data_IF_836334587155
#
_entry.id   IF_836334587155
#
_cell.length_a   1.000
_cell.length_b   1.000
_cell.length_c   1.000
_cell.angle_alpha   90.00
_cell.angle_beta   90.00
_cell.angle_gamma   90.00
#
_symmetry.space_group_name_H-M   'P 1'
#
loop_
_entity.id
_entity.type
_entity.pdbx_description
1 polymer ?
#
# COMPACT_ATOMS: atom_id res chain seq x y z
N UNK A 1 26.48 -25.50 10.57
CA UNK A 1 26.82 -24.46 9.88
C UNK A 1 25.88 -24.26 8.58
N UNK A 2 24.21 -23.68 8.94
CA UNK A 2 23.54 -24.10 7.59
C UNK A 2 23.24 -22.41 7.01
N UNK A 3 24.34 -21.39 6.72
CA UNK A 3 23.59 -20.31 5.90
C UNK A 3 23.33 -20.62 4.51
N UNK A 4 22.14 -21.25 4.03
CA UNK A 4 21.81 -20.66 2.79
C UNK A 4 21.78 -19.11 2.82
N UNK A 5 22.47 -18.84 1.32
CA UNK A 5 22.48 -17.32 1.35
C UNK A 5 21.29 -16.74 1.42
N UNK A 6 21.21 -15.28 1.44
CA UNK A 6 20.46 -14.57 1.87
C UNK A 6 20.05 -14.48 0.02
N UNK A 7 19.27 -14.78 -0.27
CA UNK A 7 18.46 -14.60 -1.67
C UNK A 7 18.80 -13.21 -2.41
N UNK A 8 18.33 -11.96 -1.86
CA UNK A 8 18.22 -11.01 -1.70
C UNK A 8 18.98 -10.22 -0.80
N UNK A 9 19.69 -8.83 -1.37
CA UNK A 9 20.22 -8.08 -0.83
C UNK A 9 19.06 -7.38 0.69
N UNK A 10 19.86 -7.48 1.94
CA UNK A 10 18.69 -6.74 2.97
C UNK A 10 18.94 -5.62 2.99
N UNK A 11 17.52 -4.92 2.60
CA UNK A 11 17.31 -3.41 2.93
C UNK A 11 17.66 -3.01 4.17
N UNK A 12 17.91 -1.74 4.53
CA UNK A 12 18.42 -0.69 5.56
C UNK A 12 17.46 -0.78 6.67
N UNK A 13 18.09 -1.44 8.05
CA UNK A 13 16.77 -1.76 8.95
C UNK A 13 16.37 -0.79 9.67
N UNK A 14 17.03 0.40 9.86
CA UNK A 14 16.43 2.13 10.44
C UNK A 14 15.86 2.72 9.30
N UNK A 15 15.21 2.35 8.06
CA UNK A 15 14.66 3.39 6.79
C UNK A 15 13.20 2.81 7.56
N UNK A 16 12.16 4.04 6.81
CA UNK A 16 11.12 4.09 7.29
C UNK A 16 10.71 3.02 5.65
N UNK A 17 9.72 2.28 6.50
CA UNK A 17 8.40 1.38 4.91
C UNK A 17 7.78 2.08 4.45
N UNK A 18 7.58 2.49 3.04
CA UNK A 18 6.65 3.25 2.31
C UNK A 18 5.67 1.90 1.57
N UNK A 19 4.17 2.35 1.39
CA UNK A 19 3.43 1.90 1.05
C UNK A 19 2.59 3.08 0.61
N UNK A 20 2.34 2.82 -1.51
CA UNK A 20 1.08 3.97 -1.93
C UNK A 20 0.15 3.63 -2.24
N UNK A 21 -0.42 4.14 -2.21
CA UNK A 21 -2.04 4.17 -2.78
C UNK A 21 -2.19 5.42 -3.61
N UNK A 22 -2.65 5.18 -5.22
CA UNK A 22 -2.98 5.97 -6.20
C UNK A 22 -4.36 5.80 -6.30
N UNK A 23 -5.03 7.08 -6.27
CA UNK A 23 -6.50 7.23 -6.92
C UNK A 23 -6.17 6.84 -8.40
N UNK A 24 -7.46 6.16 -8.20
CA UNK A 24 -7.91 5.86 -9.96
C UNK A 24 -8.53 6.55 -10.69
N UNK A 25 -8.51 7.69 -10.41
CA UNK A 25 -9.28 9.01 -11.21
C UNK A 25 -8.83 10.30 -11.17
N UNK A 26 -7.76 10.16 -10.27
CA UNK A 26 -7.64 11.80 -9.99
C UNK A 26 -5.90 11.50 -9.73
N UNK A 27 -5.09 12.51 -9.45
CA UNK A 27 -3.31 13.11 -9.57
C UNK A 27 -3.21 12.82 -8.10
N UNK A 28 -4.02 12.11 -7.29
CA UNK A 28 -3.39 12.15 -6.16
C UNK A 28 -2.80 10.64 -5.55
N UNK A 29 -2.31 10.53 -4.66
CA UNK A 29 -1.81 9.66 -3.91
C UNK A 29 -1.62 9.74 -2.55
N UNK A 30 -2.19 8.40 -1.25
CA UNK A 30 -1.89 7.86 -0.13
C UNK A 30 -0.65 7.28 -0.01
N UNK A 31 0.50 8.08 0.79
CA UNK A 31 1.82 7.72 1.37
C UNK A 31 1.59 7.07 2.86
N UNK A 32 1.77 5.71 3.11
CA UNK A 32 2.14 5.65 4.32
C UNK A 32 3.63 4.93 4.28
N UNK A 33 4.14 6.12 5.88
CA UNK A 33 5.14 5.95 6.23
C UNK A 33 4.90 5.54 7.67
N UNK A 34 6.06 4.13 7.64
CA UNK A 34 6.00 3.54 8.58
C UNK A 34 7.62 3.24 9.79
N UNK A 35 7.22 3.07 10.57
CA UNK A 35 9.08 3.27 11.36
C UNK A 35 9.86 4.17 11.60
N UNK A 36 11.01 4.45 12.15
CA UNK A 36 11.23 3.00 12.88
C UNK A 36 10.57 2.60 14.03
N UNK A 37 10.02 3.64 14.59
CA UNK A 37 9.15 3.36 15.72
C UNK A 37 7.64 2.86 15.74
N UNK A 38 7.05 2.53 16.33
CA UNK A 38 5.60 2.20 16.26
C UNK A 38 4.59 2.77 16.13
N UNK A 39 4.51 3.95 15.08
CA UNK A 39 4.07 5.12 14.51
C UNK A 39 3.51 4.81 13.00
N UNK A 40 2.80 5.28 12.55
CA UNK A 40 2.30 5.00 10.73
C UNK A 40 1.80 7.03 10.38
N UNK A 41 2.48 7.12 9.76
CA UNK A 41 2.56 8.70 9.42
C UNK A 41 1.12 8.73 7.76
N UNK A 42 0.38 9.32 8.14
CA UNK A 42 -0.52 9.19 6.19
C UNK A 42 0.09 10.37 5.96
N UNK A 43 0.51 10.66 3.97
CA UNK A 43 0.85 12.04 3.67
C UNK A 43 -0.19 11.69 2.61
N UNK A 44 -0.83 12.91 2.15
CA UNK A 44 -1.22 12.72 0.58
C UNK A 44 0.21 13.32 -0.45
N UNK A 45 -0.57 13.13 -1.87
CA UNK A 45 0.90 13.28 -2.18
C UNK A 45 0.22 13.70 -3.71
N UNK A 46 0.27 14.88 -4.22
CA UNK A 46 0.24 15.42 -5.67
C UNK A 46 1.13 14.88 -7.04
N UNK A 47 0.88 13.53 -7.46
CA UNK A 47 1.17 13.45 -8.49
C UNK A 47 1.92 14.30 -9.35
N UNK A 48 0.94 15.35 -9.99
CA UNK A 48 1.18 16.23 -10.95
C UNK A 48 2.64 17.40 -10.71
N UNK A 49 2.48 17.98 -9.10
CA UNK A 49 3.67 18.60 -8.74
C UNK A 49 4.43 17.77 -8.24
N UNK A 50 4.78 16.75 -7.73
CA UNK A 50 5.41 15.85 -6.75
C UNK A 50 5.72 16.37 -5.46
N UNK A 51 4.33 16.91 -4.71
CA UNK A 51 3.89 18.11 -3.66
C UNK A 51 3.66 16.92 -2.61
N UNK A 52 4.16 16.58 -1.37
CA UNK A 52 3.98 15.88 -0.41
C UNK A 52 3.32 16.55 0.77
N UNK A 53 2.44 15.86 1.66
CA UNK A 53 2.02 17.05 2.66
C UNK A 53 1.83 16.04 3.46
N UNK A 54 2.50 15.92 4.82
CA UNK A 54 2.36 15.71 5.52
C UNK A 54 1.08 15.81 6.12
N UNK A 55 0.07 14.34 7.30
CA UNK A 55 -0.78 14.11 7.76
C UNK A 55 -0.60 13.61 9.69
N UNK A 56 -1.78 13.29 9.71
CA UNK A 56 -1.94 12.62 10.91
C UNK A 56 -1.23 11.24 11.30
N UNK A 57 -0.85 11.05 12.35
CA UNK A 57 -0.09 10.17 12.90
C UNK A 57 -0.84 9.17 13.71
N UNK A 58 -0.88 8.02 13.55
CA UNK A 58 -1.33 6.87 14.02
C UNK A 58 -0.26 6.36 14.95
N UNK A 59 -0.30 5.91 16.41
CA UNK A 59 -0.03 5.42 17.31
C UNK A 59 -0.33 4.24 17.42
N UNK A 60 -0.03 3.30 16.61
CA UNK A 60 -0.07 1.66 15.86
C UNK A 60 -0.41 1.31 14.77
N UNK A 61 -0.73 0.08 14.34
CA UNK A 61 -0.57 -0.78 13.20
C UNK A 61 -1.61 0.23 12.18
N UNK A 62 -1.39 0.73 11.26
CA UNK A 62 -2.04 0.78 9.86
C UNK A 62 -1.51 -0.88 8.73
N UNK A 63 -2.81 -1.79 8.44
CA UNK A 63 -2.34 -2.64 7.52
C UNK A 63 -2.76 -2.00 6.15
N UNK A 64 -1.70 -1.29 5.43
CA UNK A 64 -1.63 -0.45 4.14
C UNK A 64 -1.85 -1.21 3.01
N UNK A 65 -1.49 -2.79 3.13
CA UNK A 65 -2.33 -3.44 1.96
C UNK A 65 -3.60 -3.82 1.96
N UNK A 66 -4.34 -3.54 3.08
CA UNK A 66 -5.80 -4.04 3.17
C UNK A 66 -6.17 -2.24 2.81
N UNK A 67 -6.16 -0.88 2.66
CA UNK A 67 -6.86 -0.15 2.78
C UNK A 67 -6.95 0.12 1.40
N UNK A 68 -7.65 0.93 0.96
CA UNK A 68 -8.16 1.50 -0.43
C UNK A 68 -8.31 2.78 -0.54
N UNK A 69 -7.87 3.35 -2.06
CA UNK A 69 -8.25 4.68 -2.00
C UNK A 69 -9.51 4.83 -2.76
N UNK A 70 -10.60 5.78 -2.63
CA UNK A 70 -11.49 6.16 -3.49
C UNK A 70 -11.26 6.48 -5.12
N UNK A 71 -12.09 6.69 -6.01
CA UNK A 71 -11.49 6.60 -7.18
C UNK A 71 -10.86 8.18 -7.14
N UNK A 72 -11.18 9.26 -6.77
CA UNK A 72 -11.07 10.47 -6.81
C UNK A 72 -10.14 10.64 -5.62
N UNK A 73 -9.47 9.88 -4.95
CA UNK A 73 -8.57 9.95 -3.40
C UNK A 73 -9.38 10.96 -2.46
N UNK A 74 -10.24 10.95 -2.45
CA UNK A 74 -10.83 12.24 -1.21
C UNK A 74 -11.15 10.87 0.29
N UNK A 75 -11.55 10.29 -0.18
CA UNK A 75 -11.49 9.18 0.97
C UNK A 75 -10.60 8.27 1.28
N UNK A 76 -10.31 7.68 2.07
CA UNK A 76 -9.51 6.19 2.47
C UNK A 76 -10.01 5.62 3.52
N UNK A 77 -10.21 4.20 2.98
CA UNK A 77 -10.75 3.31 4.03
C UNK A 77 -9.56 2.53 4.16
N UNK A 78 -9.28 2.29 5.05
CA UNK A 78 -8.43 1.99 5.87
C UNK A 78 -8.62 0.73 7.56
N UNK A 79 -7.67 -0.36 7.46
CA UNK A 79 -7.82 -1.45 8.65
C UNK A 79 -6.14 -0.92 9.62
N UNK A 80 -6.88 -1.01 10.89
CA UNK A 80 -6.08 -0.51 11.89
C UNK A 80 -5.85 -1.52 13.50
N UNK A 81 -5.01 -1.30 14.01
CA UNK A 81 -4.97 -2.26 15.41
C UNK A 81 -3.99 -1.19 16.19
N UNK A 82 -4.27 -1.38 17.21
CA UNK A 82 -3.40 -0.95 18.74
C UNK A 82 -3.49 -1.76 19.60
N UNK A 83 -2.61 -2.53 20.32
CA UNK A 83 -2.64 -3.81 21.32
C UNK A 83 -2.72 -2.69 22.62
N UNK A 84 -3.62 -3.11 23.42
CA UNK A 84 -3.29 -2.55 24.70
C UNK A 84 -4.70 -1.39 24.58
N UNK A 85 -5.26 -0.96 23.97
CA UNK A 85 -6.09 -0.04 24.25
C UNK A 85 -8.10 -1.09 23.94
N UNK A 86 -8.48 -0.06 24.38
CA UNK A 86 -9.85 -0.74 24.00
C UNK A 86 -10.62 -0.83 22.83
N UNK A 87 -10.16 0.38 21.72
CA UNK A 87 -10.40 -0.10 20.26
C UNK A 87 -8.94 -0.95 19.79
N UNK A 88 -9.28 -1.96 19.77
CA UNK A 88 -7.94 -2.93 19.71
C UNK A 88 -7.67 -3.38 18.18
N UNK A 89 -8.69 -3.20 17.60
CA UNK A 89 -9.08 -3.59 15.82
C UNK A 89 -10.12 -2.53 15.14
N UNK A 90 -9.71 -1.90 13.87
CA UNK A 90 -11.41 -1.36 13.24
C UNK A 90 -10.85 -1.31 11.94
N UNK A 91 -12.10 -1.03 11.46
CA UNK A 91 -11.76 -0.50 9.91
C UNK A 91 -12.09 1.25 10.21
N UNK A 92 -11.57 2.11 9.52
CA UNK A 92 -12.15 3.50 9.54
C UNK A 92 -12.07 4.00 7.89
N UNK A 93 -13.15 5.07 7.43
CA UNK A 93 -13.38 5.74 6.09
C UNK A 93 -12.68 6.97 7.43
N UNK A 94 -12.14 7.53 6.22
CA UNK A 94 -11.16 9.04 6.45
C UNK A 94 -11.35 9.88 5.52
N UNK A 95 -10.96 11.61 5.31
CA UNK A 95 -10.14 12.26 4.59
C UNK A 95 -8.55 12.44 5.04
N UNK A 96 -8.05 11.44 3.54
CA UNK A 96 -6.36 11.66 3.81
C UNK A 96 -6.14 13.68 3.75
N UNK A 97 -4.95 13.74 4.26
CA UNK A 97 -3.70 12.67 5.16
C UNK A 97 -4.76 12.57 6.68
N UNK A 98 -5.77 13.18 7.33
CA UNK A 98 -6.34 12.91 8.48
C UNK A 98 -6.84 11.13 8.45
N UNK A 99 -6.24 10.98 10.17
CA UNK A 99 -7.31 9.38 10.60
C UNK A 99 -8.19 9.79 11.28
N UNK A 100 -8.67 10.79 11.22
CA UNK A 100 -10.28 11.07 12.20
C UNK A 100 -11.40 10.45 11.21
N UNK A 101 -11.59 9.53 11.92
CA UNK A 101 -12.82 9.32 11.13
C UNK A 101 -14.37 9.45 10.92
N UNK A 102 -14.77 9.08 9.89
CA UNK A 102 -16.42 10.06 9.33
C UNK A 102 -17.21 8.55 9.43
N UNK A 103 -16.66 7.30 9.32
CA UNK A 103 -16.88 5.84 9.88
C UNK A 103 -16.31 5.15 10.32
N UNK A 104 -16.72 4.45 11.41
CA UNK A 104 -15.69 3.41 12.48
C UNK A 104 -16.44 2.33 12.29
N UNK A 105 -15.98 0.96 12.01
CA UNK A 105 -16.29 -0.34 12.57
C UNK A 105 -15.08 -0.70 13.39
N UNK A 106 -15.98 -1.11 14.43
CA UNK A 106 -14.94 -2.18 15.45
C UNK A 106 -14.86 -3.40 15.39
N UNK A 107 -14.02 -4.18 16.07
CA UNK A 107 -13.90 -5.60 15.84
C UNK A 107 -13.86 -6.13 14.17
N UNK A 108 -12.30 -5.20 14.22
CA UNK A 108 -11.78 -6.08 12.64
C UNK A 108 -11.43 -7.07 12.20
N UNK A 109 -10.49 -7.13 14.31
CA UNK A 109 -10.14 -8.61 14.10
C UNK A 109 -8.88 -8.81 12.97
N UNK A 110 -8.42 -9.70 12.74
CA UNK A 110 -6.82 -9.63 12.30
C UNK A 110 -7.57 -9.95 10.43
N UNK A 111 -8.56 -9.74 10.09
CA UNK A 111 -8.91 -9.58 8.77
C UNK A 111 -9.33 -8.27 8.31
N UNK A 112 -9.45 -7.46 8.88
CA UNK A 112 -10.01 -5.88 8.77
C UNK A 112 -9.48 -5.07 7.09
N UNK A 113 -10.62 -4.90 6.87
CA UNK A 113 -10.07 -4.48 5.26
C UNK A 113 -11.35 -3.70 4.35
N UNK A 114 -10.72 -2.94 3.34
CA UNK A 114 -12.28 -2.71 2.34
C UNK A 114 -12.06 -1.94 1.29
N UNK A 115 -12.40 -2.09 0.20
CA UNK A 115 -12.30 -1.68 -1.76
C UNK A 115 -13.81 -0.88 -1.98
N UNK A 116 -13.51 0.31 -2.32
CA UNK A 116 -14.00 1.11 -2.84
C UNK A 116 -14.58 0.75 -4.56
N UNK A 117 -15.51 0.84 -4.38
CA UNK A 117 -15.87 0.05 -6.26
C UNK A 117 -15.93 1.50 -7.45
N UNK A 118 -16.74 1.92 -8.17
CA UNK A 118 -16.67 2.37 -9.27
C UNK A 118 -16.62 3.80 -8.74
N UNK A 119 -17.34 4.21 -7.49
CA UNK A 119 -16.88 5.69 -6.92
C UNK A 119 -17.26 5.41 -5.45
N UNK A 120 -16.79 6.32 -4.43
CA UNK A 120 -16.92 6.39 -3.19
C UNK A 120 -18.16 6.14 -2.49
N UNK A 121 -19.30 6.08 -3.18
CA UNK A 121 -20.68 5.70 -2.66
C UNK A 121 -20.73 3.90 -2.49
N UNK A 122 -20.31 3.25 -3.03
CA UNK A 122 -19.64 1.82 -2.75
C UNK A 122 -18.72 1.50 -2.40
N UNK A 123 -18.74 1.05 -1.41
CA UNK A 123 -17.63 0.25 -0.22
C UNK A 123 -17.85 -1.16 -0.08
N UNK A 124 -17.15 -2.02 -0.04
CA UNK A 124 -17.00 -3.35 0.29
C UNK A 124 -16.06 -3.08 1.58
N UNK A 125 -16.49 -4.40 2.57
CA UNK A 125 -15.57 -4.47 3.90
C UNK A 125 -15.43 -5.76 3.90
N UNK A 126 -14.20 -6.00 4.32
CA UNK A 126 -13.85 -7.10 5.19
C UNK A 126 -13.84 -7.07 6.45
N UNK A 127 -14.44 -7.50 7.03
CA UNK A 127 -14.85 -7.81 8.73
C UNK A 127 -14.55 -9.20 9.16
N UNK A 128 -14.47 -9.70 10.52
CA UNK A 128 -14.27 -10.42 11.13
C UNK A 128 -16.09 -11.20 11.27
N UNK A 129 -16.84 -9.91 11.37
CA UNK A 129 -18.37 -10.46 12.01
C UNK A 129 -19.42 -9.42 11.09
N UNK A 130 -20.13 -9.90 10.16
CA UNK A 130 -20.87 -8.64 9.46
C UNK A 130 -21.99 -8.22 10.29
N UNK A 131 -22.91 -9.46 11.34
CA UNK A 131 -23.89 -8.83 12.69
C UNK A 131 -23.30 -7.18 12.70
N UNK A 132 -21.73 -7.43 13.33
CA UNK A 132 -21.74 -5.97 14.26
C UNK A 132 -21.21 -4.71 13.06
N UNK A 133 -20.92 -5.13 11.79
CA UNK A 133 -20.84 -3.94 10.71
C UNK A 133 -22.22 -3.20 10.65
N UNK A 134 -23.37 -3.49 10.95
CA UNK A 134 -24.94 -3.15 10.41
C UNK A 134 -25.03 -2.02 11.56
N UNK A 135 -24.54 -2.76 12.28
CA UNK A 135 -24.62 -2.14 13.73
C UNK A 135 -23.83 -1.07 14.81
N UNK A 136 -22.23 -1.17 14.36
CA UNK A 136 -21.75 -0.49 14.85
C UNK A 136 -21.46 0.45 13.90
N UNK A 137 -21.60 1.77 13.26
CA UNK A 137 -21.17 2.57 12.57
C UNK A 137 -20.91 4.18 13.49
N UNK A 138 -20.17 3.63 14.66
CA UNK A 138 -19.81 4.21 16.09
C UNK A 138 -19.26 5.63 15.51
N UNK A 139 -18.94 6.24 14.58
CA UNK A 139 -18.22 7.75 14.79
C UNK A 139 -18.94 8.32 13.48
N UNK A 140 -19.22 9.49 13.56
CA UNK A 140 -20.12 10.47 12.61
C UNK A 140 -21.20 10.17 12.62
N UNK A 141 -21.71 11.22 11.29
CA UNK A 141 -22.72 10.32 10.81
C UNK A 141 -23.25 10.33 9.30
N UNK A 142 -22.47 8.97 9.40
CA UNK A 142 -22.32 8.20 7.86
C UNK A 142 -23.13 8.54 6.85
N UNK A 143 -22.58 8.83 5.91
CA UNK A 143 -23.38 9.41 4.81
C UNK A 143 -24.74 8.29 4.21
N UNK A 144 -25.96 8.98 4.07
CA UNK A 144 -26.39 7.92 3.58
C UNK A 144 -26.27 7.53 2.37
N UNK A 145 -25.70 8.08 1.49
CA UNK A 145 -25.18 7.87 -0.02
C UNK A 145 -24.30 6.67 0.52
N UNK A 146 -23.56 6.19 0.88
CA UNK A 146 -22.56 5.31 1.38
C UNK A 146 -23.73 4.02 1.38
N UNK A 147 -23.55 3.27 0.60
CA UNK A 147 -23.67 1.81 0.11
C UNK A 147 -22.19 0.69 0.67
N UNK A 148 -22.55 0.23 2.09
CA UNK A 148 -21.71 -0.86 2.47
C UNK A 148 -22.13 -2.17 1.97
N UNK A 149 -21.12 -2.86 1.27
CA UNK A 149 -21.32 -4.26 1.34
C UNK A 149 -20.17 -5.26 1.61
N UNK A 150 -20.40 -6.53 1.79
CA UNK A 150 -19.16 -7.70 2.41
C UNK A 150 -18.34 -7.75 0.76
N UNK A 151 -17.16 -7.86 1.14
CA UNK A 151 -16.56 -8.27 0.05
C UNK A 151 -16.34 -9.70 -0.05
N UNK A 152 -15.87 -10.19 1.41
CA UNK A 152 -15.67 -12.07 1.70
C UNK A 152 -15.26 -12.27 3.00
N UNK A 153 -15.84 -12.69 3.64
CA UNK A 153 -15.37 -13.85 5.04
C UNK A 153 -13.49 -13.78 4.91
N UNK A 154 -13.01 -13.53 5.51
CA UNK A 154 -11.68 -13.80 6.11
C UNK A 154 -10.74 -13.68 4.61
N UNK A 155 -10.98 -12.64 3.57
CA UNK A 155 -9.93 -12.64 3.31
C UNK A 155 -8.35 -12.21 3.74
N UNK A 156 -7.11 -13.00 3.16
CA UNK A 156 -6.01 -12.38 4.07
C UNK A 156 -5.28 -11.08 3.48
N UNK A 157 -4.29 -10.58 3.78
CA UNK A 157 -3.97 -9.25 3.45
C UNK A 157 -3.12 -9.40 1.81
N UNK A 158 -2.97 -10.40 1.26
CA UNK A 158 -2.02 -11.00 0.30
C UNK A 158 -3.38 -10.61 -0.89
N UNK A 159 -4.45 -11.65 -0.65
CA UNK A 159 -5.59 -11.86 -1.48
C UNK A 159 -6.14 -10.84 -1.69
N UNK A 160 -6.71 -9.50 -0.29
CA UNK A 160 -7.07 -8.28 -0.78
C UNK A 160 -6.55 -7.14 -1.39
N UNK A 161 -4.78 -7.27 -1.20
CA UNK A 161 -4.40 -6.50 -1.96
C UNK A 161 -3.94 -7.21 -3.63
N UNK A 162 -4.27 -8.60 -3.92
CA UNK A 162 -4.17 -8.77 -5.13
C UNK A 162 -5.02 -8.22 -5.67
N UNK A 163 -6.55 -8.04 -5.68
CA UNK A 163 -7.62 -7.99 -6.04
C UNK A 163 -8.11 -6.47 -6.24
N UNK A 164 -7.27 -6.03 -5.39
CA UNK A 164 -7.16 -4.61 -5.26
C UNK A 164 -5.98 -3.93 -7.09
N UNK A 165 -4.78 -5.00 -7.10
CA UNK A 165 -4.34 -4.37 -7.95
C UNK A 165 -4.64 -5.19 -9.32
N UNK A 166 -5.11 -6.14 -9.56
CA UNK A 166 -5.98 -6.57 -10.73
C UNK A 166 -7.21 -5.18 -11.03
N UNK A 167 -7.75 -4.92 -10.25
CA UNK A 167 -8.59 -3.85 -10.30
C UNK A 167 -8.32 -2.71 -11.28
N UNK A 168 -6.41 -2.27 -10.55
CA UNK A 168 -6.06 -1.41 -11.12
C UNK A 168 -5.04 -1.77 -12.23
N UNK A 169 -5.73 -2.41 -12.99
CA UNK A 169 -4.86 -3.16 -14.08
C UNK A 169 -3.59 -3.65 -14.25
N UNK A 170 -3.41 -4.38 -13.21
CA UNK A 170 -2.51 -5.19 -12.81
C UNK A 170 -2.80 -6.96 -13.41
N UNK A 171 -1.92 -7.61 -13.68
CA UNK A 171 -2.19 -9.03 -14.31
C UNK A 171 -1.12 -9.65 -13.60
N UNK A 172 -1.54 -11.08 -12.57
CA UNK A 172 -1.10 -11.12 -11.85
C UNK A 172 -0.80 -13.32 -11.89
N UNK A 173 0.24 -13.48 -12.48
CA UNK A 173 0.51 -14.71 -12.01
C UNK A 173 1.12 -15.40 -10.63
N UNK A 174 0.29 -16.98 -10.05
CA UNK A 174 0.91 -16.83 -8.78
C UNK A 174 1.42 -17.94 -8.81
N UNK A 175 2.56 -17.91 -7.77
CA UNK A 175 3.70 -18.79 -7.50
C UNK A 175 3.18 -19.87 -6.56
N UNK A 176 4.01 -20.56 -6.45
CA UNK A 176 3.82 -21.84 -4.98
C UNK A 176 4.26 -21.39 -3.88
N UNK A 177 3.80 -21.19 -2.91
CA UNK A 177 4.01 -21.00 -1.31
C UNK A 177 4.29 -21.75 -0.35
N UNK A 178 5.87 -21.79 -0.81
CA UNK A 178 6.77 -22.76 0.66
C UNK A 178 6.86 -22.16 1.82
N UNK A 179 6.27 -22.93 3.09
CA UNK A 179 6.53 -22.41 4.46
C UNK A 179 8.15 -22.69 4.78
N UNK A 180 8.80 -22.13 5.65
CA UNK A 180 10.30 -22.25 6.11
C UNK A 180 10.26 -22.47 7.27
N UNK A 181 11.52 -23.15 8.12
CA UNK A 181 11.48 -23.45 9.30
C UNK A 181 11.47 -21.86 10.13
N UNK A 182 10.75 -22.16 11.19
CA UNK A 182 11.21 -20.93 12.31
C UNK A 182 12.51 -20.57 12.34
N UNK A 183 13.52 -20.46 12.10
CA UNK A 183 14.88 -20.43 12.51
C UNK A 183 15.43 -19.56 11.02
N UNK A 184 14.20 -19.44 9.56
CA UNK A 184 14.72 -18.88 8.42
C UNK A 184 14.69 -17.54 8.45
N UNK A 185 15.50 -17.23 7.86
CA UNK A 185 15.44 -15.67 7.83
C UNK A 185 13.96 -14.85 7.24
N UNK A 186 13.17 -15.76 6.38
CA UNK A 186 11.75 -15.72 6.03
C UNK A 186 10.68 -17.04 6.30
N UNK A 187 9.83 -16.20 6.67
CA UNK A 187 8.54 -17.44 7.17
C UNK A 187 7.95 -17.98 5.56
N UNK A 188 7.87 -17.64 4.57
CA UNK A 188 7.72 -18.26 3.82
C UNK A 188 8.55 -18.01 2.01
N UNK A 189 8.49 -18.91 0.90
CA UNK A 189 8.98 -18.24 0.09
C UNK A 189 7.69 -18.54 -1.12
N UNK A 190 7.94 -17.71 -2.34
CA UNK A 190 7.52 -18.34 -3.58
C UNK A 190 8.24 -18.59 -4.47
N UNK A 191 7.91 -19.79 -4.98
CA UNK A 191 9.12 -20.11 -5.94
C UNK A 191 7.76 -21.40 -7.54
N UNK A 192 7.80 -20.94 -8.41
CA UNK A 192 8.36 -19.57 -8.62
C UNK A 192 7.60 -18.02 -7.87
N UNK A 193 8.05 -17.05 -8.27
CA UNK A 193 7.51 -15.79 -7.55
C UNK A 193 6.24 -15.57 -7.91
N UNK A 194 5.78 -14.99 -7.24
CA UNK A 194 4.09 -14.36 -7.15
C UNK A 194 4.71 -13.07 -7.86
N UNK A 195 4.37 -13.03 -9.81
CA UNK A 195 4.68 -12.02 -10.48
C UNK A 195 3.67 -11.06 -10.96
N UNK A 196 3.57 -10.11 -10.28
CA UNK A 196 2.55 -8.60 -11.45
C UNK A 196 3.42 -8.03 -12.33
N UNK A 197 2.31 -7.75 -12.99
CA UNK A 197 2.73 -6.91 -14.25
C UNK A 197 1.82 -6.21 -14.91
N UNK A 198 2.54 -4.99 -14.80
CA UNK A 198 1.39 -3.98 -15.64
C UNK A 198 2.11 -3.06 -17.09
N UNK A 199 0.94 -2.93 -17.83
CA UNK A 199 1.43 -2.26 -19.11
C UNK A 199 1.94 -0.98 -19.28
N UNK A 200 3.05 -0.35 -19.55
CA UNK A 200 3.41 0.68 -19.55
C UNK A 200 3.13 0.98 -21.54
N UNK A 201 3.75 2.12 -21.87
CA UNK A 201 3.88 2.85 -23.09
C UNK A 201 4.93 1.80 -23.88
N UNK A 202 4.89 1.79 -25.19
CA UNK A 202 5.70 0.93 -26.13
C UNK A 202 5.80 -0.35 -26.32
N UNK A 203 4.71 -0.92 -25.81
CA UNK A 203 4.40 -2.31 -25.59
C UNK A 203 5.42 -2.90 -24.16
N UNK A 204 5.84 -1.96 -23.14
CA UNK A 204 6.86 -2.22 -22.18
C UNK A 204 6.09 -2.68 -21.46
N UNK A 205 6.36 -3.65 -20.19
CA UNK A 205 6.06 -3.86 -19.03
C UNK A 205 6.70 -3.19 -17.31
N UNK A 206 6.14 -2.74 -16.75
CA UNK A 206 6.58 -3.02 -14.98
C UNK A 206 6.31 -4.43 -14.72
N UNK A 207 7.38 -4.92 -14.31
CA UNK A 207 7.68 -6.55 -13.77
C UNK A 207 7.61 -5.84 -11.65
N UNK A 208 6.94 -6.60 -11.19
CA UNK A 208 7.56 -6.52 -9.69
C UNK A 208 7.07 -8.05 -9.54
N UNK A 209 8.05 -8.82 -8.72
CA UNK A 209 7.85 -9.75 -8.35
C UNK A 209 8.48 -10.01 -6.74
N UNK A 210 7.22 -10.85 -6.18
CA UNK A 210 7.21 -11.17 -4.87
C UNK A 210 8.03 -12.70 -4.63
N UNK A 211 8.93 -12.40 -4.14
CA UNK A 211 9.61 -13.94 -3.58
C UNK A 211 10.04 -14.16 -2.21
N UNK A 212 9.67 -13.41 -1.39
CA UNK A 212 9.14 -14.46 0.10
C UNK A 212 8.39 -13.16 0.78
N UNK A 213 8.11 -14.09 2.15
CA UNK A 213 7.08 -13.18 2.95
C UNK A 213 7.45 -13.29 4.37
N UNK A 214 7.08 -12.27 5.30
CA UNK A 214 7.93 -12.89 6.72
C UNK A 214 8.96 -12.54 6.86
N UNK A 215 10.02 -11.53 6.60
CA UNK A 215 11.27 -11.45 6.54
C UNK A 215 11.59 -10.86 8.30
N UNK A 216 12.29 -11.60 8.87
CA UNK A 216 13.16 -11.38 9.85
C UNK A 216 13.28 -9.97 10.16
N UNK A 217 12.85 -9.37 11.27
CA UNK A 217 13.31 -7.63 11.23
C UNK A 217 12.95 -6.41 10.28
N UNK A 218 12.49 -7.59 9.16
CA UNK A 218 12.43 -6.81 7.83
C UNK A 218 10.54 -6.43 7.24
N UNK A 219 10.96 -6.80 5.71
CA UNK A 219 9.95 -6.23 5.16
C UNK A 219 8.54 -7.61 5.82
N UNK A 220 7.62 -7.21 5.27
CA UNK A 220 6.16 -8.38 5.09
C UNK A 220 6.10 -8.90 3.66
N UNK A 221 6.58 -7.96 2.67
CA UNK A 221 6.73 -9.31 1.36
C UNK A 221 8.51 -8.60 1.13
N UNK A 222 8.70 -9.59 0.51
CA UNK A 222 10.46 -9.19 -0.27
C UNK A 222 10.07 -9.51 -1.83
N UNK A 223 9.97 -8.00 -2.46
CA UNK A 223 9.54 -8.00 -3.67
C UNK A 223 11.30 -7.06 -4.10
N UNK A 224 11.13 -7.74 -5.81
CA UNK A 224 11.76 -6.90 -6.70
C UNK A 224 11.14 -6.33 -7.80
N UNK A 225 11.13 -5.21 -8.58
CA UNK A 225 10.81 -4.58 -9.60
C UNK A 225 11.84 -4.65 -10.85
N UNK A 226 11.51 -4.44 -12.14
CA UNK A 226 12.20 -4.44 -13.34
C UNK A 226 11.51 -3.85 -14.21
N UNK A 227 11.76 -3.36 -15.46
CA UNK A 227 11.35 -2.85 -16.47
C UNK A 227 10.89 -3.74 -18.23
N UNK A 228 10.74 -4.42 -18.43
CA UNK A 228 10.99 -5.68 -19.50
C UNK A 228 10.40 -4.36 -20.65
N UNK A 229 10.86 -4.75 -22.02
CA UNK A 229 10.58 -3.89 -23.09
C UNK A 229 9.62 -5.17 -24.36
N UNK A 230 9.42 -4.68 -25.24
CA UNK A 230 8.11 -5.47 -25.61
C UNK A 230 9.07 -6.89 -26.54
N UNK A 231 10.22 -6.94 -26.29
CA UNK A 231 11.39 -7.83 -26.58
C UNK A 231 11.24 -8.65 -25.58
N UNK A 232 11.06 -8.76 -24.56
CA UNK A 232 11.02 -9.19 -23.20
C UNK A 232 12.32 -8.98 -22.76
N UNK A 233 13.35 -8.10 -23.28
CA UNK A 233 14.40 -7.53 -22.51
C UNK A 233 14.85 -6.67 -21.61
N UNK A 234 15.16 -7.46 -20.21
CA UNK A 234 15.08 -6.13 -19.48
C UNK A 234 15.98 -4.59 -19.58
N UNK A 235 14.86 -3.71 -19.72
CA UNK A 235 15.28 -2.72 -20.17
C UNK A 235 15.95 -1.45 -18.51
N UNK A 236 15.42 -2.17 -17.56
CA UNK A 236 16.05 -1.46 -16.34
C UNK A 236 15.47 -2.59 -15.38
N UNK A 237 16.82 -2.64 -14.22
CA UNK A 237 16.81 -3.64 -13.43
C UNK A 237 16.88 -2.18 -11.92
N UNK A 238 15.32 -2.10 -11.30
CA UNK A 238 15.12 -1.78 -10.23
C UNK A 238 15.67 -2.29 -8.52
N UNK A 239 15.68 -3.03 -8.88
CA UNK A 239 15.90 -4.35 -7.66
C UNK A 239 15.17 -4.30 -6.77
N UNK A 240 15.59 -4.36 -5.35
CA UNK A 240 14.37 -4.85 -4.22
C UNK A 240 13.75 -3.43 -4.17
N UNK A 241 12.28 -3.21 -3.62
CA UNK A 241 11.55 -2.64 -3.31
C UNK A 241 10.41 -2.86 -2.50
N UNK A 242 10.51 -1.39 -1.68
CA UNK A 242 9.35 -1.65 -0.60
C UNK A 242 7.53 -1.40 -1.13
N UNK A 243 7.88 -0.59 -2.36
CA UNK A 243 6.11 -1.03 -3.29
C UNK A 243 6.51 0.00 -4.65
N UNK A 244 6.30 -0.58 -6.08
CA UNK A 244 6.28 0.21 -7.12
C UNK A 244 4.74 0.18 -7.93
N UNK A 245 4.75 1.19 -8.73
CA UNK A 245 3.51 1.19 -9.37
C UNK A 245 3.83 2.86 -10.42
N UNK A 246 2.90 2.31 -11.66
CA UNK A 246 2.84 3.68 -12.76
C UNK A 246 2.00 4.74 -12.44
N UNK A 247 2.37 5.98 -12.60
CA UNK A 247 1.53 6.84 -12.43
C UNK A 247 0.95 7.29 -13.35
N UNK A 248 -0.19 8.39 -13.32
CA UNK A 248 -1.30 9.19 -14.62
C UNK A 248 -0.45 9.35 -15.48
N UNK A 249 1.20 9.88 -15.63
CA UNK A 249 1.68 10.43 -17.21
C UNK A 249 2.39 9.20 -17.47
N UNK A 250 2.67 7.90 -16.65
CA UNK A 250 2.96 6.83 -17.42
C UNK A 250 4.11 6.56 -16.23
N UNK A 251 4.80 7.44 -15.70
CA UNK A 251 6.14 7.68 -15.19
C UNK A 251 6.41 6.70 -14.02
N UNK A 252 7.45 5.57 -13.48
CA UNK A 252 7.33 4.85 -12.75
C UNK A 252 7.67 5.30 -11.41
N UNK A 253 6.98 5.10 -10.43
CA UNK A 253 6.84 5.65 -9.13
C UNK A 253 7.93 4.52 -8.27
N UNK A 254 8.18 4.45 -7.85
CA UNK A 254 8.72 3.18 -6.54
C UNK A 254 9.23 4.25 -5.38
N UNK A 255 8.88 2.78 -4.07
CA UNK A 255 9.82 2.97 -2.73
C UNK A 255 10.54 2.10 -2.37
N UNK A 256 12.04 3.03 -1.94
CA UNK A 256 12.77 2.07 -1.54
C UNK A 256 13.59 2.88 -0.33
N UNK A 257 13.52 2.41 1.04
CA UNK A 257 14.73 2.66 1.78
C UNK A 257 14.14 3.99 2.56
N UNK A 258 12.28 4.24 1.95
CA UNK A 258 12.21 5.59 3.22
C UNK A 258 12.37 6.55 2.23
N UNK A 259 12.64 6.37 0.73
CA UNK A 259 12.51 7.40 -0.44
C UNK A 259 11.31 7.01 -1.24
N UNK A 260 10.82 7.79 -1.72
CA UNK A 260 9.86 8.18 -3.42
C UNK A 260 10.77 8.26 -4.13
N UNK A 261 11.17 7.19 -5.49
CA UNK A 261 11.65 8.33 -6.40
C UNK A 261 10.99 7.64 -7.24
N UNK A 262 11.13 8.86 -8.92
CA UNK A 262 10.26 8.43 -10.31
C UNK A 262 11.51 8.13 -11.44
N UNK A 263 11.34 7.31 -11.62
CA UNK A 263 12.16 7.08 -13.64
C UNK A 263 11.09 7.18 -14.66
N UNK A 264 11.39 8.54 -15.10
CA UNK A 264 10.66 8.47 -16.62
C UNK A 264 10.79 7.78 -17.75
N UNK A 265 9.64 7.24 -18.05
CA UNK A 265 9.67 6.48 -19.58
C UNK A 265 10.62 6.93 -20.47
N UNK A 266 10.73 8.03 -20.74
CA UNK A 266 11.88 9.39 -21.57
C UNK A 266 13.34 8.50 -21.48
N UNK A 267 13.74 8.62 -20.01
CA UNK A 267 14.73 8.21 -19.73
C UNK A 267 15.81 7.03 -20.49
N UNK A 268 14.40 5.96 -20.29
CA UNK A 268 14.51 4.74 -20.30
C UNK A 268 14.76 4.62 -21.81
N UNK A 269 14.14 5.67 -22.71
CA UNK A 269 13.66 5.24 -24.78
C UNK A 269 15.26 5.96 -24.76
N UNK A 270 16.40 6.30 -24.27
CA UNK A 270 17.42 6.70 -25.06
C UNK A 270 18.68 5.64 -24.65
N UNK A 271 18.30 4.32 -24.40
CA UNK A 271 19.08 3.29 -24.08
C UNK A 271 20.03 3.52 -22.58
N UNK A 272 20.04 4.70 -22.11
CA UNK A 272 21.07 5.20 -21.39
C UNK A 272 20.84 4.96 -20.10
N UNK A 273 21.96 4.26 -19.20
CA UNK A 273 21.61 3.96 -17.93
C UNK A 273 20.64 5.17 -16.99
N UNK A 274 19.51 4.71 -16.56
CA UNK A 274 18.72 5.51 -16.02
C UNK A 274 18.53 5.49 -14.48
N UNK A 275 19.36 5.99 -13.43
CA UNK A 275 18.53 5.92 -12.25
C UNK A 275 17.48 6.66 -12.01
N UNK A 276 16.37 6.11 -10.51
CA UNK A 276 14.83 6.80 -10.58
C UNK A 276 15.84 8.22 -9.94
N UNK A 277 15.28 9.05 -10.19
CA UNK A 277 15.40 10.64 -9.59
C UNK A 277 14.87 10.92 -8.46
N UNK A 278 15.23 10.82 -7.21
CA UNK A 278 14.74 11.07 -5.96
C UNK A 278 13.55 12.31 -6.17
N UNK A 279 11.98 12.03 -5.39
CA UNK A 279 11.31 12.83 -5.04
C UNK A 279 11.15 13.17 -3.39
N UNK A 280 11.42 12.43 -3.01
CA UNK A 280 11.22 12.69 -1.47
C UNK A 280 12.21 11.45 -0.76
N UNK A 281 12.87 12.15 0.33
CA UNK A 281 13.18 11.43 2.06
C UNK A 281 12.51 11.38 2.95
N UNK A 282 11.71 10.39 3.54
CA UNK A 282 10.55 10.06 4.39
C UNK A 282 11.46 10.10 5.74
N UNK A 283 12.57 9.93 5.75
CA UNK A 283 12.93 8.53 7.20
C UNK A 283 13.18 9.71 8.46
N UNK A 284 13.49 11.34 8.09
CA UNK A 284 13.49 11.92 9.06
C UNK A 284 11.89 12.38 10.05
N UNK A 285 11.01 12.05 9.50
CA UNK A 285 10.12 12.78 9.49
C UNK A 285 9.42 12.35 11.33
N UNK A 286 9.41 13.01 11.84
CA UNK A 286 9.37 12.97 13.51
C UNK A 286 7.52 12.89 13.73
N UNK A 287 6.98 12.93 14.55
CA UNK A 287 5.50 13.06 15.21
C UNK A 287 5.39 14.79 15.40
N UNK A 288 4.14 14.92 14.83
CA UNK A 288 3.84 16.50 15.12
C UNK A 288 2.37 16.28 15.13
N UNK A 289 1.82 16.54 16.39
CA UNK A 289 0.27 16.62 16.47
C UNK A 289 -0.64 17.50 15.65
N UNK A 290 -1.78 16.66 14.71
CA UNK A 290 -2.33 17.93 13.72
C UNK A 290 -4.01 17.27 13.99
N UNK A 291 -4.70 18.71 14.40
CA UNK A 291 -5.80 19.06 14.35
C UNK A 291 -6.41 18.46 13.23
N UNK A 292 -7.50 17.80 12.97
CA UNK A 292 -8.37 17.57 12.03
C UNK A 292 -9.20 18.99 11.50
N UNK A 293 -9.01 19.50 10.44
CA UNK A 293 -10.12 20.34 10.00
C UNK A 293 -11.22 20.31 9.72
N UNK A 294 -12.08 21.50 10.16
CA UNK A 294 -14.07 21.00 9.80
C UNK A 294 -14.13 20.11 8.16
N UNK A 295 -13.73 20.77 7.33
CA UNK A 295 -13.64 20.11 6.49
C UNK A 295 -13.25 18.64 5.82
N UNK A 296 -12.41 18.07 6.97
CA UNK A 296 -11.87 16.70 7.26
C UNK A 296 -12.86 15.78 7.83
N UNK A 297 -13.98 16.49 8.33
CA UNK A 297 -14.84 16.01 9.33
C UNK A 297 -16.32 15.56 8.44
N UNK A 298 -16.52 16.29 7.39
CA UNK A 298 -17.78 15.92 6.25
C UNK A 298 -17.09 14.87 5.33
N UNK A 299 -18.91 14.87 4.75
CA UNK A 299 -18.55 13.61 3.78
C UNK A 299 -18.01 14.17 2.20
N UNK A 300 -17.69 13.79 1.38
CA UNK A 300 -18.04 14.69 -0.35
C UNK A 300 -19.61 14.81 -0.65
#
# INVERSE_FOLDING_TARGET
MNDKPALWPTMRANSARLYVLIARKAGRAVVFRRGPTKRTLVLTWDLRTDTLVPGQWLKGRIYERRADLSPDGELLVYAAAKGGSELTSWVAVSRPPYLTALALWTEAGMWGGGLFGKDWRSLQLNLLSWEVADKDRSAGSVSSKLRVSRLHPYLDELRLSLMRLQREGWDITLGERKKLPRTARYGYVFDPPIVQTKALRAGWTLVVEMHAANESNGRLYVETASVRGADGVIKAQLGRVDWADIDLKGDIILAREGCLSRLKISQLANDAPSEPSLIADLNDLSFRPLETPAKALRWP
#
